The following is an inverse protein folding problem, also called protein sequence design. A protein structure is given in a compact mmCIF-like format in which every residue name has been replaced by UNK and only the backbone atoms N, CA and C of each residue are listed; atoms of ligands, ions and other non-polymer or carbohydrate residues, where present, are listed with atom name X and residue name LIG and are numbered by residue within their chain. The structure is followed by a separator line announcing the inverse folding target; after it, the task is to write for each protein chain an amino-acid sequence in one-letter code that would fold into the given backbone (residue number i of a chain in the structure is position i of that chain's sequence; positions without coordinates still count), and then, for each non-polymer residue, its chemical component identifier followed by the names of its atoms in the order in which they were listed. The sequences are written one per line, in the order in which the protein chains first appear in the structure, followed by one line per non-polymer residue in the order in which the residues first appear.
data_IF_340389349940
#
_entry.id   IF_340389349940
#
_cell.length_a   1.000
_cell.length_b   1.000
_cell.length_c   1.000
_cell.angle_alpha   90.00
_cell.angle_beta   90.00
_cell.angle_gamma   90.00
#
_symmetry.space_group_name_H-M   'P 1'
#
loop_
_entity.id
_entity.type
_entity.pdbx_description
1 polymer ?
#
# COMPACT_ATOMS: atom_id res chain seq x y z
N UNK A 1 -7.89 12.94 9.33
CA UNK A 1 -7.32 12.15 9.33
C UNK A 1 -6.36 13.18 10.29
N UNK A 2 -5.62 13.42 11.56
CA UNK A 2 -5.24 14.29 12.20
C UNK A 2 -3.77 14.34 11.51
N UNK A 3 -3.01 15.63 10.43
CA UNK A 3 -2.42 15.73 9.68
C UNK A 3 -1.39 16.45 11.30
N UNK A 4 -1.76 17.78 11.80
CA UNK A 4 -1.05 18.51 12.43
C UNK A 4 -0.98 18.01 14.62
N UNK A 5 -0.50 18.56 14.76
CA UNK A 5 -0.57 18.09 16.28
C UNK A 5 -1.98 18.61 16.83
N UNK A 6 -1.47 20.28 16.39
CA UNK A 6 -2.93 20.92 17.11
C UNK A 6 -4.16 21.19 16.34
N UNK A 7 -4.33 19.59 15.50
CA UNK A 7 -5.54 19.38 15.05
C UNK A 7 -6.42 18.30 15.70
N UNK A 8 -5.75 17.52 16.81
CA UNK A 8 -6.43 16.55 17.52
C UNK A 8 -7.01 17.13 18.60
N UNK A 9 -7.93 16.45 18.78
CA UNK A 9 -9.41 16.78 19.63
C UNK A 9 -9.20 16.28 21.31
N UNK A 10 -8.37 15.46 20.90
CA UNK A 10 -8.51 14.82 22.76
C UNK A 10 -6.91 15.18 23.16
N UNK A 11 -6.79 15.30 24.60
CA UNK A 11 -5.86 15.45 25.12
C UNK A 11 -5.35 14.13 25.91
N UNK A 12 -4.59 14.08 26.92
CA UNK A 12 -3.98 12.59 27.41
C UNK A 12 -5.39 11.81 28.40
N UNK A 13 -5.37 10.51 27.85
CA UNK A 13 -6.08 9.42 29.09
C UNK A 13 -5.85 9.74 30.37
N UNK A 14 -6.49 9.90 31.56
CA UNK A 14 -6.25 9.71 32.76
C UNK A 14 -6.88 8.89 33.43
N UNK A 15 -8.41 9.18 33.49
CA UNK A 15 -9.37 7.97 34.05
C UNK A 15 -10.67 7.90 33.43
N UNK A 16 -11.44 6.92 33.43
CA UNK A 16 -12.46 6.75 32.83
C UNK A 16 -13.66 6.19 33.74
N UNK A 17 -14.90 6.49 33.80
CA UNK A 17 -15.87 5.27 34.67
C UNK A 17 -16.56 5.00 33.02
N UNK A 18 -16.63 3.65 33.26
CA UNK A 18 -17.65 3.19 32.05
C UNK A 18 -18.66 2.62 32.45
N UNK A 19 -20.10 3.36 31.92
CA UNK A 19 -21.51 2.68 32.19
C UNK A 19 -21.44 1.47 31.38
N UNK A 20 -22.60 0.53 31.71
CA UNK A 20 -23.11 -0.78 31.00
C UNK A 20 -21.20 -1.94 30.61
N UNK A 21 -20.80 -1.59 31.81
CA UNK A 21 -19.51 -2.09 31.30
C UNK A 21 -19.47 -3.63 30.47
N UNK A 22 -20.28 -4.78 31.10
CA UNK A 22 -20.88 -5.90 30.02
C UNK A 22 -20.61 -6.05 28.83
N UNK A 23 -21.35 -4.60 28.62
CA UNK A 23 -21.98 -4.74 27.23
C UNK A 23 -20.87 -3.67 26.29
N UNK A 24 -19.97 -2.85 26.75
CA UNK A 24 -19.07 -2.38 26.21
C UNK A 24 -17.56 -2.90 26.13
N UNK A 25 -17.14 -4.04 27.52
CA UNK A 25 -16.05 -4.78 26.86
C UNK A 25 -15.96 -5.95 27.09
N UNK A 26 -17.23 -6.59 26.51
CA UNK A 26 -17.75 -8.29 26.10
C UNK A 26 -18.17 -8.59 24.84
N UNK A 27 -19.33 -7.42 24.88
CA UNK A 27 -20.11 -7.76 23.40
C UNK A 27 -19.16 -7.12 22.35
N UNK A 28 -19.51 -5.31 22.37
CA UNK A 28 -18.50 -4.30 21.62
C UNK A 28 -17.17 -4.36 21.35
N UNK A 29 -16.27 -4.70 22.29
CA UNK A 29 -15.36 -5.01 22.28
C UNK A 29 -14.79 -5.99 21.37
N UNK A 30 -15.28 -6.96 20.79
CA UNK A 30 -14.92 -8.09 19.37
C UNK A 30 -15.46 -7.18 18.34
N UNK A 31 -16.16 -5.82 18.40
CA UNK A 31 -15.87 -5.50 17.01
C UNK A 31 -14.86 -4.13 17.37
N UNK A 32 -13.79 -4.21 16.05
CA UNK A 32 -12.63 -3.22 16.44
C UNK A 32 -13.39 -1.89 15.70
N UNK A 33 -12.99 -0.93 16.41
CA UNK A 33 -13.41 0.35 16.17
C UNK A 33 -12.67 1.05 14.94
N UNK A 34 -13.43 0.90 13.77
CA UNK A 34 -12.65 1.39 12.64
C UNK A 34 -13.07 2.54 11.86
N UNK A 35 -12.25 3.60 11.68
CA UNK A 35 -12.63 4.91 10.91
C UNK A 35 -12.37 4.26 9.13
N UNK A 36 -13.90 4.26 8.49
CA UNK A 36 -13.44 4.00 7.03
C UNK A 36 -13.71 5.16 6.45
N UNK A 37 -12.95 5.62 5.30
CA UNK A 37 -13.70 6.61 4.50
C UNK A 37 -14.05 5.86 3.10
N UNK A 38 -14.73 6.57 2.46
CA UNK A 38 -14.83 6.49 0.90
C UNK A 38 -13.23 6.39 0.26
N UNK A 39 -12.83 5.71 -0.08
CA UNK A 39 -11.86 5.29 -1.21
C UNK A 39 -11.80 6.33 -2.30
N UNK A 40 -10.54 6.81 -2.52
CA UNK A 40 -10.25 7.35 -3.85
C UNK A 40 -10.53 6.70 -5.19
N UNK A 41 -12.28 7.15 -5.67
CA UNK A 41 -12.51 6.70 -7.00
C UNK A 41 -11.68 7.33 -7.82
N UNK A 42 -10.74 6.66 -8.75
CA UNK A 42 -10.40 6.78 -9.93
C UNK A 42 -10.43 5.27 -10.52
N UNK A 43 -11.67 4.55 -10.59
CA UNK A 43 -11.45 3.50 -12.00
C UNK A 43 -11.06 3.77 -13.42
N UNK A 44 -11.01 4.81 -13.68
CA UNK A 44 -9.92 5.35 -14.50
C UNK A 44 -8.72 5.33 -14.73
N UNK A 45 -8.22 5.42 -13.17
CA UNK A 45 -6.58 5.02 -12.88
C UNK A 45 -6.38 3.90 -13.12
N UNK A 46 -6.91 2.79 -12.42
CA UNK A 46 -7.41 1.57 -12.60
C UNK A 46 -6.85 1.00 -14.18
N UNK A 47 -7.75 1.09 -14.84
CA UNK A 47 -7.63 1.11 -16.04
C UNK A 47 -6.80 1.72 -17.02
N UNK A 48 -6.26 2.85 -16.80
CA UNK A 48 -4.73 3.27 -17.24
C UNK A 48 -3.78 2.88 -16.80
N UNK A 49 -3.68 2.03 -15.59
CA UNK A 49 -2.21 1.64 -14.96
C UNK A 49 -2.19 -0.14 -15.84
N UNK A 50 -3.47 -0.66 -15.83
CA UNK A 50 -3.75 -2.04 -16.42
C UNK A 50 -3.46 -1.82 -18.01
N UNK A 51 -4.22 -0.98 -19.08
CA UNK A 51 -3.36 -0.43 -20.03
C UNK A 51 -1.88 -0.42 -20.64
N UNK A 52 -1.39 0.04 -19.43
CA UNK A 52 0.33 0.61 -19.57
C UNK A 52 1.05 -0.84 -19.45
N UNK A 53 0.65 -1.95 -18.10
CA UNK A 53 0.89 -2.86 -17.06
C UNK A 53 1.04 -4.08 -18.59
N UNK A 54 0.05 -4.42 -18.99
CA UNK A 54 -0.16 -4.85 -20.58
C UNK A 54 1.17 -4.37 -21.68
N UNK A 55 1.56 -3.36 -21.86
CA UNK A 55 2.53 -2.99 -22.50
C UNK A 55 3.78 -3.22 -21.86
N UNK A 56 3.84 -3.33 -20.78
CA UNK A 56 5.23 -3.58 -20.50
C UNK A 56 5.94 -5.05 -20.60
N UNK A 57 7.51 -5.45 -20.96
CA UNK A 57 8.05 -7.25 -21.12
C UNK A 57 8.41 -7.03 -19.30
N UNK A 58 7.81 -8.22 -18.95
CA UNK A 58 8.63 -8.85 -17.29
C UNK A 58 10.11 -9.59 -17.81
N UNK A 59 10.90 -9.48 -16.64
CA UNK A 59 12.09 -10.45 -16.50
C UNK A 59 11.81 -10.87 -15.36
N UNK A 60 12.05 -12.05 -15.34
CA UNK A 60 11.78 -13.11 -13.99
C UNK A 60 12.94 -14.08 -13.44
N UNK A 61 13.07 -13.30 -11.97
CA UNK A 61 14.01 -14.28 -11.26
C UNK A 61 13.96 -14.84 -9.97
N UNK A 62 14.96 -15.91 -9.83
CA UNK A 62 14.48 -16.74 -8.20
C UNK A 62 14.57 -15.92 -7.67
N UNK A 63 15.60 -15.06 -7.71
CA UNK A 63 16.82 -14.50 -6.39
C UNK A 63 17.56 -13.42 -6.70
N UNK A 64 16.76 -12.30 -6.67
CA UNK A 64 17.94 -10.93 -6.92
C UNK A 64 18.76 -10.91 -5.84
N UNK A 65 20.11 -11.45 -6.58
CA UNK A 65 21.26 -11.04 -5.81
C UNK A 65 21.27 -9.50 -5.70
N UNK A 66 21.60 -8.40 -4.68
CA UNK A 66 21.66 -7.49 -4.23
C UNK A 66 22.68 -6.28 -4.69
N UNK A 67 23.71 -7.49 -5.64
CA UNK A 67 24.65 -6.56 -6.62
C UNK A 67 25.02 -6.93 -7.67
N UNK A 68 23.94 -7.30 -8.16
CA UNK A 68 23.39 -7.27 -9.96
C UNK A 68 22.75 -5.78 -9.87
N UNK A 69 23.42 -5.21 -11.02
CA UNK A 69 22.64 -4.09 -11.67
C UNK A 69 21.52 -4.16 -12.04
N UNK A 70 20.34 -3.65 -11.72
CA UNK A 70 19.08 -3.69 -12.36
C UNK A 70 19.32 -2.84 -13.98
N UNK A 71 19.67 -2.90 -14.15
CA UNK A 71 20.18 -2.13 -15.66
C UNK A 71 20.64 -2.98 -16.87
N UNK A 72 20.74 -4.30 -16.35
CA UNK A 72 21.49 -5.18 -17.20
C UNK A 72 20.69 -6.31 -17.60
N UNK A 73 19.18 -6.07 -17.35
CA UNK A 73 17.93 -6.83 -17.49
C UNK A 73 17.20 -6.51 -18.71
N UNK A 74 16.82 -7.11 -19.93
CA UNK A 74 16.31 -6.53 -20.77
C UNK A 74 14.69 -7.28 -20.32
N UNK A 75 14.40 -6.28 -19.64
CA UNK A 75 13.06 -6.18 -19.22
C UNK A 75 12.50 -4.59 -19.05
N UNK A 76 11.30 -4.56 -19.42
CA UNK A 76 10.63 -3.11 -18.30
C UNK A 76 10.37 -3.11 -17.33
N UNK A 77 10.42 -4.46 -16.46
CA UNK A 77 10.54 -4.92 -14.96
C UNK A 77 11.03 -5.85 -14.46
N UNK A 78 11.68 -6.30 -12.96
CA UNK A 78 11.98 -7.38 -12.82
C UNK A 78 10.81 -7.87 -12.23
N UNK A 79 10.59 -9.01 -11.98
CA UNK A 79 9.82 -9.84 -10.58
C UNK A 79 10.62 -10.75 -10.13
N UNK A 80 10.67 -10.34 -8.42
CA UNK A 80 11.47 -11.29 -8.04
C UNK A 80 10.31 -12.81 -7.10
N UNK A 81 10.50 -13.67 -7.31
CA UNK A 81 9.83 -14.58 -6.84
C UNK A 81 9.46 -14.94 -5.23
N UNK A 82 10.74 -14.67 -5.07
CA UNK A 82 10.99 -15.27 -3.38
C UNK A 82 10.87 -14.06 -2.68
N UNK A 83 10.60 -12.82 -3.33
CA UNK A 83 9.94 -11.46 -2.74
C UNK A 83 9.16 -11.58 -2.51
N UNK A 84 8.27 -12.16 -3.89
CA UNK A 84 7.01 -11.61 -4.44
C UNK A 84 6.73 -10.31 -4.50
N UNK A 85 7.35 -9.61 -5.30
CA UNK A 85 7.82 -8.30 -5.36
C UNK A 85 8.20 -8.06 -7.22
N UNK A 86 7.73 -6.77 -7.92
CA UNK A 86 8.10 -6.57 -9.04
C UNK A 86 8.11 -4.83 -8.60
N UNK A 87 9.88 -4.50 -9.30
CA UNK A 87 10.41 -3.52 -9.66
C UNK A 87 10.42 -3.04 -11.03
N UNK A 88 9.95 -1.83 -11.28
CA UNK A 88 10.62 -1.33 -12.90
C UNK A 88 11.93 -1.16 -12.61
N UNK A 89 12.39 -1.41 -14.15
CA UNK A 89 14.04 -0.83 -14.78
C UNK A 89 13.86 0.31 -15.29
N UNK A 90 14.99 0.69 -15.18
CA UNK A 90 14.94 2.66 -15.29
C UNK A 90 14.52 2.66 -17.21
N UNK A 91 14.35 1.11 -18.41
CA UNK A 91 13.69 1.76 -19.02
C UNK A 91 12.28 1.55 -18.94
N UNK A 92 12.12 0.86 -18.27
CA UNK A 92 10.51 0.77 -17.98
C UNK A 92 9.78 1.71 -17.42
N UNK A 93 10.49 2.57 -16.48
CA UNK A 93 10.38 3.99 -16.03
C UNK A 93 10.29 5.07 -17.17
N UNK A 94 11.26 5.19 -17.78
CA UNK A 94 11.02 6.21 -19.25
C UNK A 94 9.94 5.52 -20.30
N UNK A 95 9.90 4.52 -20.59
CA UNK A 95 8.42 3.87 -20.67
C UNK A 95 6.77 4.43 -20.10
N UNK A 96 6.85 4.20 -19.18
CA UNK A 96 6.12 4.51 -18.29
C UNK A 96 5.50 6.17 -18.55
N UNK A 97 6.81 7.22 -18.16
CA UNK A 97 6.83 8.54 -18.45
C UNK A 97 6.44 8.93 -19.72
N UNK A 98 6.20 8.06 -20.86
CA UNK A 98 6.29 8.49 -22.20
C UNK A 98 4.61 8.72 -22.27
#
# INVERSE_FOLDING_TARGET
MCIHKQDKVQREFNFAIVDEVDSILIDEARTPLIISGPGDKSTDLYQKANRLALQLKPFTVIDLDSKEDQDQFDGDYIIDEKAKNATLTQRGVKKAEA
#
